data_IF_916498982233
#
_entry.id   IF_916498982233
#
_cell.length_a   1.000
_cell.length_b   1.000
_cell.length_c   1.000
_cell.angle_alpha   90.00
_cell.angle_beta   90.00
_cell.angle_gamma   90.00
#
_symmetry.space_group_name_H-M   'P 1'
#
loop_
_entity.id
_entity.type
_entity.pdbx_description
1 polymer ?
#
# COMPACT_ATOMS: atom_id res chain seq x y z
N UNK A 1 -18.50 -5.76 -75.39
CA UNK A 1 -17.26 -6.55 -73.85
C UNK A 1 -16.11 -6.87 -74.61
N UNK A 2 -15.37 -6.01 -74.46
CA UNK A 2 -14.78 -5.32 -73.44
C UNK A 2 -14.54 -6.35 -72.40
N UNK A 3 -12.92 -6.27 -71.96
CA UNK A 3 -11.43 -5.77 -72.29
C UNK A 3 -10.22 -6.48 -72.25
N UNK A 4 -9.52 -7.01 -72.51
CA UNK A 4 -8.24 -6.19 -72.30
C UNK A 4 -7.18 -6.78 -71.71
N UNK A 5 -6.04 -7.23 -71.82
CA UNK A 5 -4.57 -7.03 -71.32
C UNK A 5 -4.38 -7.78 -69.38
N UNK A 6 -3.80 -9.08 -69.94
CA UNK A 6 -2.88 -9.42 -69.01
C UNK A 6 -1.66 -8.32 -68.99
N UNK A 7 -1.33 -7.66 -67.48
CA UNK A 7 0.31 -7.00 -67.85
C UNK A 7 0.58 -6.95 -65.94
N UNK A 8 0.78 -7.35 -65.37
CA UNK A 8 2.29 -6.82 -64.63
C UNK A 8 1.75 -5.30 -63.63
N UNK A 9 1.88 -5.68 -61.97
CA UNK A 9 2.38 -4.87 -61.06
C UNK A 9 2.61 -5.47 -60.07
N UNK A 10 3.51 -6.50 -59.69
CA UNK A 10 4.60 -5.86 -58.60
C UNK A 10 3.81 -4.99 -57.58
N UNK A 11 4.09 -5.82 -56.05
CA UNK A 11 4.16 -4.99 -55.05
C UNK A 11 4.53 -5.88 -54.33
N UNK A 12 5.96 -4.96 -53.76
CA UNK A 12 6.90 -5.46 -53.24
C UNK A 12 7.19 -6.23 -51.72
N UNK A 13 7.75 -6.77 -51.25
CA UNK A 13 8.26 -7.65 -50.25
C UNK A 13 8.47 -6.51 -49.42
N UNK A 14 6.97 -6.19 -48.41
CA UNK A 14 7.58 -4.77 -47.42
C UNK A 14 8.77 -5.96 -46.47
N UNK A 15 10.13 -5.18 -46.07
CA UNK A 15 10.81 -5.49 -45.53
C UNK A 15 10.20 -5.15 -44.58
N UNK A 16 9.53 -5.79 -43.20
CA UNK A 16 9.36 -5.81 -41.96
C UNK A 16 10.77 -5.03 -41.13
N UNK A 17 11.02 -4.01 -40.87
CA UNK A 17 11.51 -3.57 -39.53
C UNK A 17 10.82 -3.76 -38.37
N UNK A 18 11.08 -4.98 -37.78
CA UNK A 18 10.56 -5.68 -36.40
C UNK A 18 11.78 -4.79 -35.96
N UNK A 19 11.32 -3.34 -35.28
CA UNK A 19 12.13 -2.49 -34.45
C UNK A 19 11.85 -3.39 -33.18
N UNK A 20 13.15 -4.00 -32.88
CA UNK A 20 13.26 -4.50 -31.58
C UNK A 20 13.47 -3.45 -30.57
N UNK A 21 12.23 -2.87 -30.20
CA UNK A 21 12.61 -1.80 -28.85
C UNK A 21 13.26 -2.69 -27.67
N UNK A 22 13.98 -2.28 -27.17
CA UNK A 22 14.96 -2.37 -26.00
C UNK A 22 13.79 -2.23 -24.95
N UNK A 23 13.40 -3.27 -24.13
CA UNK A 23 12.44 -3.04 -22.98
C UNK A 23 12.45 -1.97 -22.39
N UNK A 24 11.50 -1.28 -21.88
CA UNK A 24 12.03 0.22 -20.61
C UNK A 24 12.89 -0.17 -20.19
N UNK A 25 14.19 0.14 -19.24
CA UNK A 25 15.22 0.13 -19.02
C UNK A 25 14.52 0.67 -17.14
N UNK A 26 13.38 1.14 -17.01
CA UNK A 26 12.69 1.06 -15.65
C UNK A 26 11.69 -0.19 -15.55
N UNK A 27 11.65 -1.51 -14.38
CA UNK A 27 11.03 -1.90 -14.19
C UNK A 27 9.50 -1.85 -14.21
N UNK A 28 8.35 -2.81 -14.95
CA UNK A 28 7.47 -2.16 -14.76
C UNK A 28 6.64 -1.78 -13.35
N UNK A 29 5.88 -0.99 -12.89
CA UNK A 29 5.10 -0.86 -11.24
C UNK A 29 4.33 -2.07 -10.97
N UNK A 30 4.06 -2.20 -10.11
CA UNK A 30 3.49 -3.00 -9.04
C UNK A 30 1.36 -2.91 -9.56
N UNK A 31 0.99 -3.79 -10.17
CA UNK A 31 -0.52 -4.01 -10.38
C UNK A 31 -0.99 -3.08 -8.88
N UNK A 32 -1.92 -2.05 -9.31
CA UNK A 32 -2.84 -1.26 -8.38
C UNK A 32 -4.01 -2.44 -8.19
N UNK A 33 -4.28 -2.24 -6.80
CA UNK A 33 -5.46 -3.42 -5.89
C UNK A 33 -5.91 -2.16 -5.36
N UNK A 34 -7.62 -2.49 -5.32
CA UNK A 34 -8.24 -1.60 -4.67
C UNK A 34 -7.98 -1.03 -3.00
N UNK A 35 -7.52 0.07 -2.79
CA UNK A 35 -7.67 0.19 -1.62
C UNK A 35 -5.81 0.86 -1.46
N UNK A 36 -4.86 0.81 -2.50
CA UNK A 36 -3.32 1.12 -2.49
C UNK A 36 -3.80 2.52 -3.01
N UNK A 37 -2.51 2.81 -2.82
CA UNK A 37 -1.81 4.28 -2.81
C UNK A 37 -2.36 5.12 -4.39
N UNK A 38 -3.46 5.57 -5.00
CA UNK A 38 -3.48 5.39 -6.03
C UNK A 38 -2.43 6.75 -6.80
N UNK A 39 -2.31 7.87 -5.53
CA UNK A 39 -1.36 8.86 -6.26
C UNK A 39 -0.24 8.01 -6.26
N UNK A 40 0.64 7.43 -5.76
CA UNK A 40 1.88 6.91 -5.44
C UNK A 40 1.28 5.65 -7.29
N UNK A 41 0.73 5.17 -6.74
CA UNK A 41 1.01 4.14 -8.15
C UNK A 41 0.41 4.78 -9.82
N UNK A 42 -0.01 6.17 -9.79
CA UNK A 42 -0.19 6.56 -10.58
C UNK A 42 0.70 7.21 -11.68
N UNK A 43 1.66 7.53 -10.35
CA UNK A 43 3.04 8.83 -10.43
C UNK A 43 4.08 7.79 -11.35
N UNK A 44 4.48 6.46 -10.50
CA UNK A 44 5.10 5.40 -11.26
C UNK A 44 4.46 5.11 -12.80
N UNK A 45 3.10 4.68 -12.45
CA UNK A 45 2.46 4.12 -13.86
C UNK A 45 2.46 5.12 -15.23
N UNK A 46 2.36 6.60 -14.71
CA UNK A 46 2.64 7.69 -15.09
C UNK A 46 3.72 7.86 -16.47
N UNK A 47 4.69 8.07 -15.57
CA UNK A 47 6.12 7.91 -16.09
C UNK A 47 6.75 6.28 -16.95
N UNK A 48 6.56 5.03 -16.50
CA UNK A 48 6.51 3.87 -17.20
C UNK A 48 5.24 4.02 -18.49
N UNK A 49 4.57 4.51 -18.73
CA UNK A 49 3.27 4.36 -19.61
C UNK A 49 3.87 5.71 -21.12
N UNK A 50 4.87 6.78 -20.30
CA UNK A 50 5.40 7.39 -21.16
C UNK A 50 6.19 7.09 -21.89
N UNK A 51 6.95 5.91 -21.49
CA UNK A 51 7.95 5.23 -22.39
C UNK A 51 7.30 4.31 -23.34
N UNK A 52 6.25 3.74 -23.47
CA UNK A 52 5.62 2.79 -24.37
C UNK A 52 4.73 3.68 -25.59
N UNK A 53 5.17 2.61 -26.83
CA UNK A 53 4.28 3.27 -27.81
C UNK A 53 2.70 3.42 -27.36
N UNK A 54 1.77 4.68 -28.18
CA UNK A 54 0.24 4.93 -27.80
C UNK A 54 0.11 3.89 -28.24
N UNK A 55 -0.24 2.91 -29.18
CA UNK A 55 -0.64 1.36 -29.44
C UNK A 55 -1.11 0.80 -28.07
N UNK A 56 0.46 0.71 -27.72
CA UNK A 56 0.81 -0.32 -26.28
C UNK A 56 0.10 -0.10 -25.02
N UNK A 57 -0.04 1.51 -24.96
CA UNK A 57 -0.41 1.54 -23.72
C UNK A 57 -1.50 1.52 -22.86
N UNK A 58 -2.42 1.38 -23.54
CA UNK A 58 -3.84 0.81 -23.56
C UNK A 58 -3.74 -0.25 -22.53
N UNK A 59 -2.79 -1.72 -23.50
CA UNK A 59 -3.10 -2.77 -23.10
C UNK A 59 -2.19 -2.69 -21.20
N UNK A 60 -1.12 -2.22 -21.80
CA UNK A 60 -0.58 -2.38 -20.45
C UNK A 60 -1.08 -1.88 -19.23
N UNK A 61 -1.63 -0.04 -19.55
CA UNK A 61 -2.55 0.20 -18.84
C UNK A 61 -3.44 -0.63 -17.67
N UNK A 62 -4.26 -1.69 -18.57
CA UNK A 62 -5.00 -2.45 -17.81
C UNK A 62 -4.07 -3.72 -17.42
N UNK A 63 -3.08 -4.02 -17.73
CA UNK A 63 -2.45 -5.69 -17.28
C UNK A 63 -2.01 -4.89 -15.69
N UNK A 64 -1.75 -3.75 -15.42
CA UNK A 64 -1.59 -2.93 -14.53
C UNK A 64 -2.43 -2.49 -13.33
N UNK A 65 -3.83 -3.34 -13.58
CA UNK A 65 -5.15 -2.63 -12.55
C UNK A 65 -5.04 -4.60 -12.14
N UNK A 66 -5.01 -4.74 -11.09
CA UNK A 66 -5.94 -6.06 -10.42
C UNK A 66 -7.84 -6.36 -10.88
N UNK A 67 -7.91 -7.63 -10.95
CA UNK A 67 -9.45 -8.04 -11.59
C UNK A 67 -10.28 -7.16 -11.03
N UNK A 68 -10.20 -6.68 -9.89
CA UNK A 68 -11.62 -5.65 -9.47
C UNK A 68 -11.92 -4.18 -9.95
N UNK A 69 -10.27 -3.33 -10.03
CA UNK A 69 -10.15 -2.23 -10.61
C UNK A 69 -10.28 -2.15 -12.12
N UNK A 70 -9.52 -3.06 -12.48
CA UNK A 70 -9.50 -3.37 -14.19
C UNK A 70 -10.94 -3.61 -14.65
N UNK A 71 -11.83 -4.44 -13.98
CA UNK A 71 -13.44 -4.84 -14.38
C UNK A 71 -14.51 -3.35 -14.40
N UNK A 72 -13.70 -2.53 -13.25
CA UNK A 72 -14.61 -1.09 -12.75
C UNK A 72 -14.37 -0.56 -14.08
N UNK A 73 -12.80 -0.36 -14.98
CA UNK A 73 -11.99 0.69 -15.52
C UNK A 73 -13.18 0.07 -17.28
N UNK A 74 -13.44 -1.10 -17.25
CA UNK A 74 -13.86 -2.12 -18.45
C UNK A 74 -15.21 -1.42 -18.64
N UNK A 75 -16.25 -1.46 -17.51
CA UNK A 75 -17.11 -0.82 -17.54
C UNK A 75 -17.91 0.72 -17.29
N UNK A 76 -16.69 1.36 -17.10
CA UNK A 76 -17.13 2.87 -16.71
C UNK A 76 -16.33 3.26 -18.25
N UNK A 77 -15.91 2.38 -18.92
CA UNK A 77 -15.43 2.57 -20.60
C UNK A 77 -13.85 3.78 -20.36
N UNK A 78 -13.04 4.02 -19.19
CA UNK A 78 -12.29 4.83 -18.87
C UNK A 78 -11.31 5.14 -20.56
N UNK A 79 -10.87 3.49 -20.61
CA UNK A 79 -10.07 3.68 -21.95
C UNK A 79 -10.54 3.28 -23.47
N UNK A 80 -11.48 3.51 -23.89
CA UNK A 80 -12.28 3.36 -24.70
C UNK A 80 -12.07 4.13 -26.18
N UNK A 81 -11.04 5.10 -26.08
CA UNK A 81 -10.19 6.27 -27.07
C UNK A 81 -8.76 6.18 -26.80
N UNK A 82 -8.38 5.04 -26.30
CA UNK A 82 -6.79 5.03 -25.12
C UNK A 82 -6.32 5.36 -24.31
N UNK A 83 -5.04 5.68 -24.20
CA UNK A 83 -4.56 6.63 -23.22
C UNK A 83 -4.50 7.97 -23.25
N UNK A 84 -5.39 8.91 -22.64
CA UNK A 84 -5.92 10.59 -22.72
C UNK A 84 -5.10 11.21 -21.94
N UNK A 85 -4.58 12.72 -21.73
CA UNK A 85 -4.12 13.28 -20.94
C UNK A 85 -4.46 12.90 -19.24
N UNK A 86 -6.15 12.97 -19.74
CA UNK A 86 -6.79 13.18 -18.19
C UNK A 86 -7.36 11.65 -17.54
N UNK A 87 -6.56 10.69 -18.28
CA UNK A 87 -6.89 9.20 -18.35
C UNK A 87 -7.06 9.03 -16.23
N UNK A 88 -5.57 8.98 -15.50
CA UNK A 88 -5.66 9.12 -14.47
C UNK A 88 -6.38 9.78 -13.67
N UNK A 89 -7.44 11.28 -13.71
CA UNK A 89 -8.03 11.55 -13.37
C UNK A 89 -9.15 10.83 -13.25
N UNK A 90 -9.71 10.47 -14.55
CA UNK A 90 -10.90 9.72 -14.58
C UNK A 90 -10.80 8.42 -14.40
N UNK A 91 -9.66 7.60 -13.76
CA UNK A 91 -9.56 6.56 -12.99
C UNK A 91 -9.54 6.56 -11.60
N UNK A 92 -8.79 7.95 -11.08
CA UNK A 92 -9.17 8.26 -9.68
C UNK A 92 -10.44 8.27 -9.26
N UNK A 93 -11.44 9.40 -10.18
CA UNK A 93 -12.63 9.31 -9.87
C UNK A 93 -13.18 8.00 -9.55
N UNK A 94 -12.91 7.17 -10.97
CA UNK A 94 -14.03 5.84 -10.82
C UNK A 94 -13.32 4.59 -9.65
N UNK A 95 -12.27 4.72 -9.62
CA UNK A 95 -11.46 3.78 -8.61
C UNK A 95 -11.82 4.42 -7.02
N UNK A 96 -11.50 5.84 -6.92
CA UNK A 96 -11.96 6.20 -5.12
C UNK A 96 -13.44 6.36 -5.07
N UNK A 97 -14.28 6.67 -5.88
CA UNK A 97 -16.02 7.43 -5.66
C UNK A 97 -16.78 5.92 -5.31
N UNK A 98 -16.31 4.91 -5.61
CA UNK A 98 -16.71 3.30 -4.96
C UNK A 98 -16.43 3.42 -3.54
N UNK A 99 -15.36 3.96 -3.41
CA UNK A 99 -14.73 3.34 -1.56
C UNK A 99 -15.51 4.55 -1.27
N UNK A 100 -16.97 4.02 -0.21
CA UNK A 100 -17.74 4.94 0.72
C UNK A 100 -16.84 5.61 1.48
N UNK A 101 -17.03 7.05 2.13
CA UNK A 101 -16.21 7.86 3.10
C UNK A 101 -16.18 7.46 4.60
N UNK A 102 -17.12 6.27 5.50
CA UNK A 102 -16.48 5.70 6.17
C UNK A 102 -15.79 4.77 6.43
N UNK A 103 -15.41 3.96 4.90
CA UNK A 103 -14.51 2.72 4.70
C UNK A 103 -13.19 3.39 4.74
N UNK A 104 -13.21 4.66 4.27
CA UNK A 104 -11.73 5.30 4.43
C UNK A 104 -11.72 5.71 6.06
N UNK A 105 -12.54 5.90 6.47
CA UNK A 105 -12.52 6.17 7.71
C UNK A 105 -11.96 5.30 8.71
N UNK A 106 -13.03 4.02 8.68
CA UNK A 106 -12.85 2.72 9.24
C UNK A 106 -11.13 2.16 9.00
N UNK A 107 -11.04 2.01 7.99
CA UNK A 107 -9.50 2.30 7.74
C UNK A 107 -8.55 3.19 8.36
N UNK A 108 -8.53 4.23 8.85
CA UNK A 108 -7.72 4.83 9.19
C UNK A 108 -7.70 4.77 10.94
N UNK A 109 -9.34 4.16 11.58
CA UNK A 109 -9.27 4.38 12.58
C UNK A 109 -9.11 2.51 13.03
N UNK A 110 -8.76 1.76 12.35
CA UNK A 110 -8.70 0.14 12.45
C UNK A 110 -7.07 0.08 12.32
N UNK A 111 -6.34 1.28 11.67
CA UNK A 111 -5.13 0.97 11.57
C UNK A 111 -4.14 0.68 12.49
N UNK A 112 -3.89 -0.42 13.38
CA UNK A 112 -2.50 -0.53 14.48
C UNK A 112 -1.26 -0.80 13.76
N UNK A 113 0.10 -0.04 14.76
CA UNK A 113 1.45 -0.55 14.17
C UNK A 113 1.72 -1.94 13.51
N UNK A 114 2.29 -2.46 12.28
CA UNK A 114 2.26 -3.75 12.58
C UNK A 114 3.72 -3.91 12.99
N UNK A 115 3.79 -5.74 13.15
CA UNK A 115 5.15 -6.12 14.00
C UNK A 115 6.62 -5.98 13.20
N UNK A 116 7.19 -4.85 13.96
CA UNK A 116 8.45 -4.70 13.41
C UNK A 116 8.34 -3.13 12.63
N UNK A 117 7.16 -2.45 12.72
CA UNK A 117 7.16 -1.28 11.81
C UNK A 117 7.52 -0.42 12.53
N UNK A 118 8.89 0.56 12.34
CA UNK A 118 9.22 1.80 12.85
C UNK A 118 7.86 2.66 12.97
N UNK A 119 8.01 3.52 14.13
CA UNK A 119 6.83 4.63 14.26
C UNK A 119 6.69 5.87 13.15
N UNK A 120 7.58 5.86 12.61
CA UNK A 120 8.14 7.09 11.79
C UNK A 120 7.16 6.31 10.15
N UNK A 121 7.14 5.15 9.93
CA UNK A 121 6.37 4.81 8.83
C UNK A 121 4.83 4.35 9.27
N UNK A 122 4.68 4.15 10.27
CA UNK A 122 3.52 4.03 10.66
C UNK A 122 2.26 5.51 10.61
N UNK A 123 3.19 6.84 11.17
CA UNK A 123 2.95 7.61 10.85
C UNK A 123 3.02 8.39 9.64
N UNK A 124 3.59 7.73 8.83
CA UNK A 124 3.79 8.69 7.26
C UNK A 124 2.53 7.52 6.66
N UNK A 125 2.32 6.32 6.82
CA UNK A 125 0.52 5.53 6.62
C UNK A 125 -0.51 6.25 7.00
N UNK A 126 -0.17 6.71 8.64
CA UNK A 126 -1.15 7.36 9.11
C UNK A 126 -2.15 8.55 8.31
N UNK A 127 -0.67 9.48 7.96
CA UNK A 127 -0.46 10.76 7.28
C UNK A 127 -1.79 10.02 5.97
N UNK A 128 -0.84 9.26 4.80
CA UNK A 128 -1.79 9.11 3.59
C UNK A 128 -2.65 8.87 4.00
N UNK A 129 -3.46 7.53 4.62
CA UNK A 129 -4.61 7.61 4.79
C UNK A 129 -5.76 8.33 5.17
N UNK A 130 -4.72 9.20 6.08
CA UNK A 130 -5.79 10.50 6.76
C UNK A 130 -6.08 11.51 5.66
N UNK A 131 -5.71 11.73 4.40
CA UNK A 131 -5.88 12.63 3.35
C UNK A 131 -7.54 11.91 2.51
N UNK A 132 -7.35 10.80 2.54
CA UNK A 132 -8.83 9.88 2.24
C UNK A 132 -9.82 9.62 3.13
N UNK A 133 -9.80 9.38 4.26
CA UNK A 133 -10.34 9.42 5.55
C UNK A 133 -11.53 10.64 5.83
N UNK A 134 -10.36 11.75 6.08
CA UNK A 134 -10.90 12.95 6.20
C UNK A 134 -10.41 14.35 5.09
N UNK A 135 -11.06 14.39 4.37
CA UNK A 135 -10.97 15.11 2.79
C UNK A 135 -11.05 16.30 3.31
N UNK A 136 -12.02 17.05 4.04
CA UNK A 136 -12.64 18.17 4.42
C UNK A 136 -11.83 19.14 5.42
N UNK A 137 -11.09 18.16 6.34
CA UNK A 137 -10.39 18.40 7.61
C UNK A 137 -8.80 19.41 6.92
N UNK A 138 -8.29 20.61 7.97
CA UNK A 138 -7.27 20.71 7.73
C UNK A 138 -5.97 20.06 7.89
N UNK A 139 -4.89 20.35 7.05
CA UNK A 139 -3.53 19.69 7.68
C UNK A 139 -3.84 19.65 9.24
N UNK A 140 -3.71 20.70 10.26
CA UNK A 140 -3.91 20.58 11.75
C UNK A 140 -4.76 19.77 11.97
N UNK A 141 -6.15 20.07 11.48
CA UNK A 141 -7.42 18.42 11.92
C UNK A 141 -6.74 17.40 11.64
N UNK A 142 -6.46 17.27 10.44
CA UNK A 142 -6.06 16.08 9.85
C UNK A 142 -4.55 15.21 11.08
N UNK A 143 -3.91 16.22 11.77
CA UNK A 143 -2.52 16.10 12.27
C UNK A 143 -3.13 15.93 14.32
N UNK A 144 -4.33 16.26 14.10
CA UNK A 144 -4.81 15.93 15.52
C UNK A 144 -5.05 14.30 15.24
N UNK A 145 -6.57 14.31 14.31
CA UNK A 145 -6.63 12.80 14.54
C UNK A 145 -5.58 11.64 14.08
N UNK A 146 -4.44 12.36 13.15
CA UNK A 146 -3.04 11.11 13.50
C UNK A 146 -2.60 11.22 14.55
N UNK A 147 -2.57 12.11 15.61
CA UNK A 147 -2.68 12.12 16.87
C UNK A 147 -2.90 11.12 18.03
N UNK A 148 -4.38 11.03 17.75
CA UNK A 148 -5.45 10.10 18.58
C UNK A 148 -4.74 8.96 17.94
N UNK A 149 -4.75 8.66 16.78
CA UNK A 149 -4.39 7.31 16.32
C UNK A 149 -3.29 6.68 16.67
N UNK A 150 -1.91 7.67 16.84
CA UNK A 150 -0.91 7.06 17.62
C UNK A 150 -0.84 6.51 18.77
N UNK A 151 -1.56 7.64 20.15
CA UNK A 151 -2.01 6.99 21.04
C UNK A 151 -2.61 5.51 21.40
N UNK A 152 -3.60 5.27 20.34
CA UNK A 152 -4.26 3.71 20.29
C UNK A 152 -3.77 2.91 19.62
N UNK A 153 -3.42 3.53 18.42
CA UNK A 153 -2.40 2.39 17.38
C UNK A 153 -1.39 1.79 17.44
N UNK A 154 -0.50 2.62 18.53
CA UNK A 154 0.81 2.20 18.78
C UNK A 154 1.04 0.64 19.14
N UNK A 155 1.73 0.23 19.12
CA UNK A 155 1.92 -1.81 19.61
C UNK A 155 3.21 -1.61 20.43
N UNK A 156 3.84 -1.25 20.41
CA UNK A 156 5.25 -1.32 21.03
C UNK A 156 5.20 -1.12 22.55
N UNK A 157 5.13 -1.67 23.67
CA UNK A 157 4.65 -1.23 24.61
C UNK A 157 5.16 -0.11 25.39
N UNK A 158 6.78 -0.04 25.22
CA UNK A 158 7.30 1.11 25.27
C UNK A 158 6.94 2.19 25.50
N UNK A 159 7.00 2.53 24.52
CA UNK A 159 6.35 3.56 23.51
C UNK A 159 4.79 3.94 23.61
N UNK A 160 3.58 2.69 24.06
CA UNK A 160 2.77 3.06 24.66
C UNK A 160 2.45 3.45 26.18
N UNK A 161 3.56 3.34 26.80
CA UNK A 161 3.78 3.62 28.23
C UNK A 161 3.63 5.13 28.02
N UNK A 162 4.80 5.50 27.42
CA UNK A 162 5.53 6.78 27.61
C UNK A 162 4.03 7.46 26.69
N UNK A 163 3.71 7.41 26.05
CA UNK A 163 2.32 8.15 25.64
C UNK A 163 0.89 8.55 26.07
N UNK A 164 1.02 7.08 26.87
CA UNK A 164 -0.15 7.25 28.25
C UNK A 164 0.60 7.91 29.46
N UNK A 165 1.76 7.97 29.81
CA UNK A 165 2.16 8.88 30.52
C UNK A 165 2.29 9.78 30.97
N UNK A 166 2.46 10.87 29.96
CA UNK A 166 2.72 12.10 29.31
C UNK A 166 1.88 12.59 27.97
N UNK A 167 1.17 13.59 28.31
CA UNK A 167 0.29 14.56 26.97
C UNK A 167 1.49 14.52 25.68
N UNK A 168 0.61 13.61 24.53
CA UNK A 168 1.26 13.68 23.43
C UNK A 168 0.79 15.54 22.80
N UNK A 169 1.64 16.49 22.55
CA UNK A 169 0.98 17.81 21.84
C UNK A 169 1.20 18.04 20.56
N UNK A 170 2.06 16.86 19.93
CA UNK A 170 2.02 16.99 18.45
C UNK A 170 3.04 15.94 17.53
N UNK A 171 2.43 15.16 16.57
CA UNK A 171 3.19 13.95 16.20
C UNK A 171 4.40 13.81 16.03
N UNK A 172 5.39 15.42 15.87
CA UNK A 172 6.74 15.89 16.02
C UNK A 172 7.10 14.99 17.09
N UNK A 173 6.98 15.47 18.25
CA UNK A 173 6.73 15.06 19.92
C UNK A 173 6.74 13.43 20.07
N UNK A 174 6.28 13.16 19.42
CA UNK A 174 5.77 11.63 19.25
C UNK A 174 6.93 11.08 19.02
N UNK A 175 7.05 10.95 17.74
CA UNK A 175 8.72 10.96 16.79
C UNK A 175 9.72 11.02 17.77
N UNK A 176 10.16 12.08 18.40
CA UNK A 176 11.27 12.51 18.94
C UNK A 176 11.47 11.51 20.33
N UNK A 177 10.53 11.03 20.92
CA UNK A 177 9.76 10.19 21.86
C UNK A 177 10.45 8.76 21.91
N UNK A 178 9.74 8.14 20.52
CA UNK A 178 9.99 7.23 20.24
C UNK A 178 11.33 6.66 19.57
N UNK A 179 12.24 8.15 18.77
CA UNK A 179 13.67 8.15 18.89
C UNK A 179 14.68 7.69 20.00
N UNK A 180 14.33 8.38 20.92
CA UNK A 180 15.06 8.05 22.82
C UNK A 180 14.57 7.04 22.82
N UNK A 181 13.67 6.00 22.88
CA UNK A 181 13.32 4.82 23.28
C UNK A 181 14.15 3.81 22.33
N UNK A 182 14.13 4.09 20.97
CA UNK A 182 14.92 3.21 19.95
C UNK A 182 16.53 3.25 20.17
N UNK A 183 17.21 4.40 20.53
CA UNK A 183 18.10 4.83 21.20
C UNK A 183 18.96 3.96 22.02
N UNK A 184 17.85 4.06 23.22
CA UNK A 184 18.34 3.51 24.37
C UNK A 184 18.30 2.18 24.64
N UNK A 185 17.09 1.73 23.79
CA UNK A 185 16.89 -0.43 23.31
C UNK A 185 18.44 -0.44 22.63
N UNK A 186 18.88 0.40 21.74
CA UNK A 186 19.84 -0.45 20.75
C UNK A 186 21.26 0.43 21.47
N UNK A 187 21.28 1.08 22.95
CA UNK A 187 22.79 1.12 23.58
C UNK A 187 22.42 -0.13 24.43
N UNK A 188 21.44 -0.29 24.86
CA UNK A 188 21.15 -1.98 26.10
C UNK A 188 21.04 -3.60 25.55
N UNK A 189 21.23 -3.53 23.96
CA UNK A 189 21.59 -4.33 23.23
C UNK A 189 23.20 -4.55 22.94
N UNK A 190 24.15 -3.49 22.72
CA UNK A 190 24.86 -3.45 21.89
C UNK A 190 25.65 -3.74 23.85
N UNK A 191 25.38 -3.49 25.13
CA UNK A 191 26.08 -3.73 25.98
C UNK A 191 25.56 -4.96 26.81
N UNK A 192 24.60 -5.86 25.74
CA UNK A 192 24.03 -7.21 25.76
C UNK A 192 25.10 -8.17 25.11
N UNK A 193 26.02 -8.01 24.21
CA UNK A 193 26.75 -8.76 23.43
C UNK A 193 28.01 -8.90 24.42
N UNK A 194 27.82 -10.41 24.73
CA UNK A 194 29.03 -10.39 25.75
C UNK A 194 30.31 -10.79 24.63
N UNK A 195 31.37 -9.85 25.00
CA UNK A 195 32.61 -10.17 25.19
C UNK A 195 32.74 -11.49 25.15
N UNK A 196 32.45 -12.51 24.56
CA UNK A 196 33.00 -14.01 24.06
C UNK A 196 34.58 -13.70 23.58
N UNK A 197 35.42 -12.87 24.73
CA UNK A 197 36.54 -13.02 25.19
C UNK A 197 37.05 -15.39 25.67
N UNK A 198 36.58 -15.92 24.93
CA UNK A 198 37.21 -17.10 25.07
C UNK A 198 38.33 -17.65 25.70
N UNK A 199 38.66 -17.87 26.58
CA UNK A 199 39.87 -18.16 27.27
C UNK A 199 40.12 -19.27 26.25
N UNK A 200 41.46 -19.44 25.54
CA UNK A 200 41.49 -20.16 24.27
C UNK A 200 41.70 -21.72 25.21
N UNK A 201 41.07 -22.76 24.57
CA UNK A 201 41.30 -23.73 24.76
C UNK A 201 42.63 -24.63 24.88
N UNK A 202 43.47 -24.87 25.97
CA UNK A 202 44.99 -25.14 25.92
C UNK A 202 44.42 -26.78 25.13
N UNK A 203 45.43 -26.25 23.57
CA UNK A 203 45.48 -27.44 22.62
C UNK A 203 45.82 -28.72 23.13
N UNK A 204 45.40 -29.44 23.72
CA UNK A 204 45.79 -31.26 23.94
C UNK A 204 44.89 -31.97 22.62
N UNK A 205 45.87 -32.38 21.59
CA UNK A 205 45.85 -33.23 20.52
C UNK A 205 45.48 -35.00 20.89
N UNK A 206 44.03 -34.82 21.02
CA UNK A 206 43.64 -36.52 20.81
C UNK A 206 42.91 -36.51 19.07
N UNK A 207 43.64 -37.61 18.75
CA UNK A 207 43.02 -37.83 16.72
C UNK A 207 42.35 -38.99 17.53
N UNK A 208 40.95 -38.92 16.80
CA UNK A 208 40.36 -39.80 15.72
C UNK A 208 39.38 -39.55 15.21
N UNK A 209 39.20 -39.17 14.03
CA UNK A 209 38.72 -40.55 12.83
C UNK A 209 37.39 -40.07 12.54
N UNK A 210 36.63 -39.94 11.29
CA UNK A 210 35.99 -40.04 10.43
C UNK A 210 34.77 -40.19 10.79
N UNK A 211 33.41 -39.28 10.53
CA UNK A 211 32.66 -39.77 8.98
C UNK A 211 31.55 -38.86 8.71
N UNK A 212 32.04 -38.67 7.54
CA UNK A 212 31.02 -38.04 6.64
C UNK A 212 29.50 -38.45 6.29
N UNK A 213 28.62 -38.06 6.49
CA UNK A 213 27.25 -38.02 5.36
C UNK A 213 26.02 -37.04 6.04
N UNK A 214 26.16 -36.18 4.25
CA UNK A 214 24.96 -35.05 4.59
C UNK A 214 23.64 -35.68 4.31
N UNK A 215 22.86 -34.59 5.00
CA UNK A 215 21.78 -34.29 4.65
C UNK A 215 21.47 -32.27 4.20
N UNK A 216 20.80 -32.77 3.21
CA UNK A 216 19.80 -31.43 2.58
C UNK A 216 18.83 -31.54 3.22
N UNK A 217 17.96 -30.39 3.49
CA UNK A 217 16.66 -30.49 2.28
C UNK A 217 16.22 -29.09 1.33
N UNK A 218 15.80 -29.22 0.44
CA UNK A 218 15.10 -28.56 -0.45
C UNK A 218 13.78 -28.76 -0.11
N UNK A 219 13.08 -27.46 -0.14
CA UNK A 219 11.82 -26.78 -0.66
C UNK A 219 11.65 -25.76 -0.11
N UNK A 220 10.84 -24.89 -1.34
CA UNK A 220 9.38 -24.35 -1.77
C UNK A 220 8.86 -23.78 -0.37
N UNK A 221 8.53 -22.23 -0.12
CA UNK A 221 7.62 -21.60 0.15
C UNK A 221 7.11 -20.69 -0.93
N UNK A 222 6.40 -20.74 -1.86
CA UNK A 222 5.26 -19.81 -2.95
C UNK A 222 5.20 -18.58 -2.36
N UNK A 223 5.65 -17.32 -2.47
CA UNK A 223 4.74 -15.93 -1.92
C UNK A 223 3.09 -16.13 -2.09
N UNK A 224 2.57 -16.48 -1.72
CA UNK A 224 0.53 -16.27 -2.00
C UNK A 224 0.91 -14.67 -1.26
N UNK A 225 0.34 -14.22 -2.01
CA UNK A 225 -0.23 -12.46 -1.67
C UNK A 225 -1.60 -12.71 -0.65
N UNK A 226 -1.73 -12.95 0.65
CA UNK A 226 -2.95 -12.94 1.31
C UNK A 226 -3.28 -11.61 1.83
N UNK A 227 -4.29 -11.34 0.88
CA UNK A 227 -4.98 -9.63 1.59
C UNK A 227 -6.31 -10.89 2.19
N UNK A 228 -5.43 -10.76 4.02
CA UNK A 228 -6.66 -11.35 4.73
C UNK A 228 -7.23 -9.78 5.32
N UNK A 229 -8.42 -9.46 4.54
CA UNK A 229 -9.50 -9.10 5.18
C UNK A 229 -10.20 -10.06 6.12
N UNK A 230 -10.36 -10.61 7.14
CA UNK A 230 -10.85 -10.88 8.06
C UNK A 230 -12.36 -10.30 8.30
N UNK A 231 -13.37 -11.14 7.39
CA UNK A 231 -14.65 -11.33 8.14
C UNK A 231 -14.93 -11.03 9.91
N UNK A 232 -15.44 -10.17 10.04
CA UNK A 232 -15.69 -9.98 11.85
C UNK A 232 -17.25 -9.49 11.49
N UNK A 233 -18.27 -10.70 11.01
CA UNK A 233 -19.49 -9.95 11.39
C UNK A 233 -19.80 -10.08 13.00
N UNK A 234 -19.45 -8.48 13.10
CA UNK A 234 -20.12 -7.76 14.89
C UNK A 234 -21.61 -7.23 15.12
N UNK A 235 -22.63 -8.43 15.14
CA UNK A 235 -24.35 -8.09 15.30
C UNK A 235 -23.93 -6.85 16.46
N UNK A 236 -24.19 -5.52 15.95
CA UNK A 236 -24.25 -4.40 16.94
C UNK A 236 -26.00 -5.07 17.76
N UNK A 237 -26.12 -4.90 18.89
CA UNK A 237 -27.25 -4.18 19.84
C UNK A 237 -27.47 -3.11 19.75
N UNK A 238 -28.56 -2.81 18.28
CA UNK A 238 -29.51 -1.52 18.72
C UNK A 238 -30.04 -1.43 20.13
N UNK A 239 -29.75 -1.18 21.26
CA UNK A 239 -30.90 -0.33 22.38
C UNK A 239 -31.41 0.54 21.43
N UNK A 240 -32.35 0.94 21.50
CA UNK A 240 -33.32 2.33 20.88
C UNK A 240 -33.74 2.39 22.58
N UNK A 241 -33.75 3.52 22.74
CA UNK A 241 -34.20 4.53 24.17
C UNK A 241 -35.18 4.71 23.19
N UNK A 242 -36.97 4.33 24.09
CA UNK A 242 -38.06 5.13 22.97
C UNK A 242 -38.35 6.82 23.64
N UNK A 243 -38.20 7.64 22.77
CA UNK A 243 -39.06 8.73 22.59
C UNK A 243 -38.99 9.60 24.14
N UNK A 244 -38.24 10.79 24.10
CA UNK A 244 -39.03 11.83 24.89
C UNK A 244 -39.97 12.61 23.88
N UNK A 245 -41.36 12.94 24.63
CA UNK A 245 -42.07 13.37 23.66
C UNK A 245 -42.12 15.26 23.63
N UNK A 246 -42.08 15.73 22.26
CA UNK A 246 -41.83 17.74 22.13
C UNK A 246 -43.52 18.17 22.42
N UNK A 247 -43.64 18.24 23.55
CA UNK A 247 -44.95 18.97 23.71
C UNK A 247 -44.90 20.50 23.08
N UNK A 248 -45.90 20.36 21.93
CA UNK A 248 -45.90 21.49 21.47
C UNK A 248 -47.09 22.73 22.20
N UNK A 249 -46.42 23.49 22.85
CA UNK A 249 -47.56 24.32 23.27
C UNK A 249 -48.03 25.30 22.41
N UNK A 250 -49.33 25.58 22.24
CA UNK A 250 -50.35 26.05 21.35
C UNK A 250 -50.46 28.08 21.76
N UNK A 251 -50.63 28.64 20.99
CA UNK A 251 -51.23 30.14 21.77
C UNK A 251 -52.62 30.36 21.90
N UNK A 252 -53.09 30.74 23.20
CA UNK A 252 -54.40 30.93 23.62
C UNK A 252 -55.03 32.35 22.73
N UNK A 253 -56.14 32.50 22.56
CA UNK A 253 -56.71 33.22 21.51
C UNK A 253 -56.60 34.91 21.97
#
# INVERSE_FOLDING_TARGET
MLQSFFSLLSSGISAGFTHTRSPPTIPPPDKFCMGDNFRRWAADTSEYIQLLLASEQKRVLLSLLDGEARDIVRDEHILKDGVTEDVFERLRACLRERIHPVEHQYRFQSRIQLSGERLLNFVRELRRISEDAFPELTDGQREEKILEQIIVGTRAPKLRERFLGSPLHSVAAALKVANQVEDILGVLQRDREPNTAHPAPVHIQQQQQQKDVGHQPEDNHTISCHCALTDRTFTLPFTVQPNQSFEMALPEP
#
